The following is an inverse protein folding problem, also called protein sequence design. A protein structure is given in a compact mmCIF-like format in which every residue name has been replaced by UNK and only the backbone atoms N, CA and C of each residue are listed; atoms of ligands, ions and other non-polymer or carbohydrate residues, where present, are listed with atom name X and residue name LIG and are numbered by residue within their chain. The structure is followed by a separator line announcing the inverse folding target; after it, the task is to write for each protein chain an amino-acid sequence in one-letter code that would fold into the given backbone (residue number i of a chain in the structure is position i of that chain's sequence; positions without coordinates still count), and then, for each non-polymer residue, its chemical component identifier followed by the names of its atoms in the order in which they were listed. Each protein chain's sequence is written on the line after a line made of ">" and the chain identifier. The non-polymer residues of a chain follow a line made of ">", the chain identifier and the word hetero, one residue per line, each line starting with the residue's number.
data_IF_724658724490
#
_entry.id   IF_724658724490
#
_cell.length_a   1.000
_cell.length_b   1.000
_cell.length_c   1.000
_cell.angle_alpha   90.00
_cell.angle_beta   90.00
_cell.angle_gamma   90.00
#
_symmetry.space_group_name_H-M   'P 1'
#
loop_
_entity.id
_entity.type
_entity.pdbx_description
1 polymer ?
#
# COMPACT_ATOMS: atom_id res chain seq x y z
N UNK A 1 -26.40 -18.79 5.59
CA UNK A 1 -26.21 -17.59 4.10
C UNK A 1 -25.45 -19.03 3.53
N UNK A 2 -25.85 -18.98 2.41
CA UNK A 2 -25.20 -20.15 1.01
C UNK A 2 -24.30 -19.65 0.76
N UNK A 3 -23.58 -20.74 0.53
CA UNK A 3 -21.91 -20.56 0.42
C UNK A 3 -21.38 -20.05 -0.89
N UNK A 4 -22.40 -19.81 -1.99
CA UNK A 4 -21.93 -18.64 -2.92
C UNK A 4 -22.47 -17.52 -2.75
N UNK A 5 -23.13 -17.17 -1.91
CA UNK A 5 -23.57 -15.42 -0.94
C UNK A 5 -22.09 -15.00 -0.76
N UNK A 6 -21.39 -15.76 -0.12
CA UNK A 6 -20.43 -15.47 0.92
C UNK A 6 -18.97 -15.18 -0.19
N UNK A 7 -18.99 -15.80 -0.97
CA UNK A 7 -17.91 -15.92 -2.16
C UNK A 7 -17.98 -14.75 -3.56
N UNK A 8 -19.11 -14.33 -3.42
CA UNK A 8 -19.77 -13.20 -4.29
C UNK A 8 -19.34 -11.68 -3.39
N UNK A 9 -19.56 -12.25 -2.17
CA UNK A 9 -19.37 -10.57 -0.90
C UNK A 9 -17.57 -10.61 -0.63
N UNK A 10 -16.76 -12.08 -0.89
CA UNK A 10 -15.47 -11.69 -0.87
C UNK A 10 -14.88 -11.63 -1.77
N UNK A 11 -15.58 -11.48 -3.12
CA UNK A 11 -14.67 -11.24 -4.62
C UNK A 11 -14.63 -9.47 -4.50
N UNK A 12 -16.41 -9.16 -4.06
CA UNK A 12 -16.55 -8.17 -4.13
C UNK A 12 -15.80 -6.82 -3.83
N UNK A 13 -15.30 -7.51 -1.85
CA UNK A 13 -14.14 -6.57 -1.15
C UNK A 13 -12.80 -6.33 -1.68
N UNK A 14 -12.80 -7.87 -2.17
CA UNK A 14 -10.97 -7.70 -2.99
C UNK A 14 -11.07 -7.19 -3.71
N UNK A 15 -11.98 -6.57 -4.80
CA UNK A 15 -11.97 -5.74 -6.12
C UNK A 15 -11.86 -4.53 -5.72
N UNK A 16 -12.84 -4.32 -4.46
CA UNK A 16 -13.07 -2.42 -3.97
C UNK A 16 -11.80 -2.25 -3.80
N UNK A 17 -11.04 -3.37 -3.02
CA UNK A 17 -9.57 -2.72 -2.80
C UNK A 17 -8.91 -2.34 -3.60
N UNK A 18 -8.65 -3.82 -4.82
CA UNK A 18 -7.82 -3.55 -5.88
C UNK A 18 -7.76 -2.39 -6.71
N UNK A 19 -9.18 -1.61 -7.09
CA UNK A 19 -9.90 -0.60 -7.64
C UNK A 19 -9.15 0.67 -6.64
N UNK A 20 -10.05 0.85 -5.33
CA UNK A 20 -9.48 1.80 -5.02
C UNK A 20 -7.93 2.05 -4.60
N UNK A 21 -6.79 0.93 -4.60
CA UNK A 21 -5.09 1.39 -4.98
C UNK A 21 -4.74 2.03 -5.67
N UNK A 22 -5.70 1.56 -7.26
CA UNK A 22 -5.39 1.73 -8.47
C UNK A 22 -5.14 3.39 -8.50
N UNK A 23 -6.99 4.10 -7.95
CA UNK A 23 -7.25 5.19 -7.87
C UNK A 23 -6.06 6.11 -7.50
N UNK A 24 -5.65 5.26 -5.72
CA UNK A 24 -4.47 5.72 -5.61
C UNK A 24 -2.64 6.17 -6.06
N UNK A 25 -2.82 5.30 -6.72
CA UNK A 25 -1.58 5.20 -7.23
C UNK A 25 -1.59 5.98 -8.26
N UNK A 26 -2.89 6.12 -8.79
CA UNK A 26 -3.04 7.24 -10.02
C UNK A 26 -2.47 9.00 -9.36
N UNK A 27 -3.31 8.60 -8.10
CA UNK A 27 -3.12 10.06 -7.18
C UNK A 27 -1.64 10.82 -6.85
N UNK A 28 -1.24 9.79 -6.51
CA UNK A 28 0.10 9.42 -6.02
C UNK A 28 0.77 10.61 -7.14
N UNK A 29 0.95 9.56 -8.52
CA UNK A 29 1.12 10.35 -9.57
C UNK A 29 1.08 11.70 -9.69
N UNK A 30 -0.44 12.15 -9.52
CA UNK A 30 -0.91 13.60 -9.64
C UNK A 30 -0.07 14.77 -8.51
N UNK A 31 -0.14 13.65 -7.33
CA UNK A 31 0.76 14.73 -6.50
C UNK A 31 2.17 14.95 -6.82
N UNK A 32 2.60 14.15 -7.02
CA UNK A 32 3.83 14.05 -7.65
C UNK A 32 4.24 15.52 -8.62
N UNK A 33 3.45 14.96 -9.50
CA UNK A 33 3.45 16.00 -10.62
C UNK A 33 3.26 17.48 -10.43
N UNK A 34 2.48 17.96 -9.35
CA UNK A 34 2.06 19.06 -8.56
C UNK A 34 3.49 19.50 -7.81
N UNK A 35 4.06 18.49 -7.23
CA UNK A 35 5.32 18.83 -6.39
C UNK A 35 4.67 18.58 -5.13
N UNK A 36 4.05 18.24 -4.64
CA UNK A 36 3.27 17.76 -3.35
C UNK A 36 3.70 16.11 -2.85
N UNK A 37 5.09 15.95 -2.94
CA UNK A 37 5.62 15.54 -2.79
C UNK A 37 5.77 14.19 -1.27
N UNK A 38 5.31 14.68 0.06
CA UNK A 38 5.05 13.62 0.68
C UNK A 38 3.82 13.12 0.62
N UNK A 39 2.96 14.13 0.28
CA UNK A 39 1.29 13.48 -0.07
C UNK A 39 1.87 12.47 -1.14
N UNK A 40 2.60 12.56 -2.19
CA UNK A 40 2.74 11.45 -3.10
C UNK A 40 2.98 10.34 -2.45
N UNK A 41 4.16 10.17 -1.63
CA UNK A 41 4.71 9.20 -0.75
C UNK A 41 3.62 8.26 0.32
N UNK A 42 2.93 9.36 0.46
CA UNK A 42 1.78 9.00 1.79
C UNK A 42 0.59 8.31 1.14
N UNK A 43 0.35 9.16 -0.19
CA UNK A 43 -0.58 7.77 -1.14
C UNK A 43 0.06 6.58 -2.09
N UNK A 44 1.25 6.71 -2.06
CA UNK A 44 1.92 5.36 -2.51
C UNK A 44 1.70 4.13 -1.37
N UNK A 45 1.99 4.84 -0.32
CA UNK A 45 2.04 4.12 1.12
C UNK A 45 0.27 3.16 1.42
N UNK A 46 -0.45 3.98 1.16
CA UNK A 46 -1.85 3.77 1.55
C UNK A 46 -2.35 2.91 -0.09
N UNK A 47 -2.04 2.93 -1.30
CA UNK A 47 -2.24 2.46 -2.15
C UNK A 47 -1.74 0.56 -2.10
N UNK A 48 -0.18 0.56 -1.87
CA UNK A 48 0.22 -0.77 -1.26
C UNK A 48 -0.55 -1.48 0.15
N UNK A 49 -0.42 -0.86 1.00
CA UNK A 49 -1.44 -1.39 1.82
C UNK A 49 -2.98 -2.46 1.45
N UNK A 50 -3.43 -1.52 0.37
CA UNK A 50 -5.18 -1.59 -0.20
C UNK A 50 -5.02 -3.21 -0.78
N UNK A 51 -3.41 -3.32 -1.76
CA UNK A 51 -3.25 -4.72 -2.51
C UNK A 51 -2.97 -5.46 -1.32
N UNK A 52 -2.23 -5.44 0.04
CA UNK A 52 -1.85 -6.22 0.60
C UNK A 52 -3.61 -6.87 1.51
N UNK A 53 -4.05 -5.50 1.55
CA UNK A 53 -5.57 -6.72 2.26
C UNK A 53 -6.70 -6.90 1.17
N UNK A 54 -6.50 -6.72 -0.22
CA UNK A 54 -6.95 -7.48 -0.56
C UNK A 54 -6.77 -9.51 -1.01
N UNK A 55 -5.20 -9.13 -1.06
CA UNK A 55 -5.02 -10.25 -1.04
C UNK A 55 -4.94 -10.92 0.11
N UNK A 56 -5.15 -10.50 1.66
CA UNK A 56 -5.29 -10.82 2.21
C UNK A 56 -6.73 -11.76 2.18
N UNK A 57 -8.16 -10.59 1.72
CA UNK A 57 -9.27 -10.91 1.88
C UNK A 57 -9.47 -12.40 0.78
N UNK A 58 -8.59 -12.24 -0.25
CA UNK A 58 -8.65 -13.33 -1.56
C UNK A 58 -8.23 -14.70 -0.99
N UNK A 59 -7.20 -14.48 0.13
CA UNK A 59 -6.46 -15.99 0.15
C UNK A 59 -7.72 -16.36 1.71
N UNK A 60 -7.80 -15.83 3.28
CA UNK A 60 -8.61 -16.20 3.77
C UNK A 60 -10.23 -16.21 3.98
N UNK A 61 -10.90 -15.40 2.88
CA UNK A 61 -12.34 -15.27 3.15
C UNK A 61 -12.85 -13.96 3.96
N UNK A 62 -11.51 -13.40 4.81
CA UNK A 62 -12.30 -12.45 5.58
C UNK A 62 -11.75 -10.70 5.77
N UNK A 63 -12.09 -10.22 6.77
CA UNK A 63 -11.84 -9.39 6.60
C UNK A 63 -9.94 -8.61 6.93
N UNK A 64 -9.21 -8.07 6.18
CA UNK A 64 -8.18 -7.81 6.72
C UNK A 64 -8.11 -7.05 8.14
N UNK A 65 -7.07 -7.14 8.44
CA UNK A 65 -6.70 -6.26 10.13
C UNK A 65 -6.61 -4.93 9.87
N UNK A 66 -7.28 -4.25 10.79
CA UNK A 66 -7.05 -2.55 11.13
C UNK A 66 -5.64 -2.59 11.67
N UNK A 67 -4.61 -1.95 10.16
CA UNK A 67 -2.85 -1.62 10.37
C UNK A 67 -2.81 -1.25 9.53
N UNK A 68 -1.86 -0.51 9.74
CA UNK A 68 -1.14 0.49 8.38
C UNK A 68 0.55 -0.24 8.45
N UNK A 69 1.13 -0.91 9.06
CA UNK A 69 2.31 -1.55 8.47
C UNK A 69 2.03 -2.44 7.79
N UNK A 70 2.87 -2.48 6.40
CA UNK A 70 2.58 -2.96 5.66
C UNK A 70 3.27 -4.26 5.53
N UNK A 71 4.57 -4.61 6.71
CA UNK A 71 5.78 -5.90 6.82
C UNK A 71 4.47 -6.48 7.47
N UNK A 72 4.05 -6.40 8.56
CA UNK A 72 2.91 -7.04 8.93
C UNK A 72 1.70 -7.64 8.26
N UNK A 73 0.99 -6.97 7.20
CA UNK A 73 0.60 -6.79 6.28
C UNK A 73 0.97 -8.24 5.46
N UNK A 74 2.01 -8.26 4.93
CA UNK A 74 2.33 -8.98 4.12
C UNK A 74 2.79 -10.49 4.76
N UNK A 75 3.94 -10.34 5.90
CA UNK A 75 3.50 -11.89 6.51
C UNK A 75 2.28 -12.21 7.09
N UNK A 76 1.27 -11.60 7.19
CA UNK A 76 -0.01 -12.23 7.53
C UNK A 76 -0.83 -12.89 6.40
N UNK A 77 -0.32 -12.44 4.90
CA UNK A 77 -0.91 -12.74 3.94
C UNK A 77 0.22 -14.21 3.42
N UNK A 78 1.27 -14.45 4.05
CA UNK A 78 1.95 -15.67 4.25
C UNK A 78 2.48 -15.44 2.24
N UNK A 79 3.13 -14.42 1.95
CA UNK A 79 4.14 -14.25 0.99
C UNK A 79 5.41 -14.33 1.21
N UNK A 80 6.10 -14.83 0.33
CA UNK A 80 7.42 -14.74 0.08
C UNK A 80 8.22 -13.95 -0.30
N UNK A 81 8.98 -12.54 0.65
CA UNK A 81 9.21 -11.54 -0.34
C UNK A 81 10.71 -11.53 0.03
N UNK A 82 11.89 -11.41 -1.07
CA UNK A 82 12.90 -10.54 -0.58
C UNK A 82 13.53 -10.19 0.09
N UNK A 83 14.85 -10.37 0.97
CA UNK A 83 15.41 -9.05 2.03
C UNK A 83 15.17 -7.69 1.60
N UNK A 84 15.40 -7.42 0.23
CA UNK A 84 15.22 -6.16 -0.24
C UNK A 84 13.60 -5.75 -0.07
N UNK A 85 13.11 -6.16 -0.53
CA UNK A 85 11.65 -6.32 -0.96
C UNK A 85 10.73 -5.99 0.42
N UNK A 86 11.35 -6.52 1.83
CA UNK A 86 11.57 -6.51 2.74
C UNK A 86 11.75 -5.10 3.54
N UNK A 87 12.70 -4.72 3.42
CA UNK A 87 13.55 -3.46 3.38
C UNK A 87 12.68 -2.25 2.42
N UNK A 88 12.17 -2.73 1.61
CA UNK A 88 11.73 -1.58 0.95
C UNK A 88 9.74 -1.37 1.63
N UNK A 89 9.29 -2.54 1.95
CA UNK A 89 8.21 -2.34 2.43
C UNK A 89 7.80 -1.57 3.91
N UNK A 90 9.06 -2.01 4.70
CA UNK A 90 9.33 -1.71 5.59
C UNK A 90 9.35 0.04 5.64
N UNK A 91 10.31 0.57 4.85
CA UNK A 91 10.80 1.90 4.61
C UNK A 91 9.29 2.53 4.00
N UNK A 92 8.54 1.70 3.24
CA UNK A 92 7.05 2.25 2.44
C UNK A 92 6.05 2.27 3.82
N UNK A 93 6.28 1.64 5.07
CA UNK A 93 5.25 1.74 6.20
C UNK A 93 5.58 2.82 6.80
N UNK A 94 7.24 3.45 7.17
CA UNK A 94 6.98 5.12 7.56
C UNK A 94 6.48 6.05 6.53
N UNK A 95 6.02 5.83 5.36
CA UNK A 95 5.28 7.51 4.67
C UNK A 95 4.11 7.11 5.07
N UNK A 96 3.23 6.58 6.28
CA UNK A 96 1.91 6.87 6.68
C UNK A 96 2.22 8.04 7.26
N UNK A 97 1.07 8.80 6.99
CA UNK A 97 0.98 10.25 7.92
C UNK A 97 -0.35 10.04 9.03
N UNK A 98 -1.07 9.29 8.90
CA UNK A 98 -2.27 8.97 10.33
C UNK A 98 -2.24 9.00 11.49
N UNK A 99 -0.76 8.17 11.57
CA UNK A 99 -0.61 7.46 12.99
C UNK A 99 0.63 8.57 13.40
N UNK A 100 1.04 9.74 13.26
CA UNK A 100 2.02 10.67 13.86
C UNK A 100 1.86 11.75 13.90
N UNK A 101 2.90 12.77 15.14
CA UNK A 101 2.44 13.74 15.19
C UNK A 101 3.18 14.64 14.30
N UNK A 102 2.87 15.83 14.94
CA UNK A 102 2.83 17.41 13.41
C UNK A 102 4.56 17.22 12.98
N UNK A 103 4.79 16.98 14.15
CA UNK A 103 6.52 17.41 14.15
C UNK A 103 7.05 16.05 13.17
N UNK A 104 6.73 15.08 13.23
CA UNK A 104 7.29 13.82 12.44
C UNK A 104 6.63 14.37 10.66
N UNK A 105 5.69 14.77 10.50
CA UNK A 105 5.00 15.21 9.56
C UNK A 105 5.94 16.41 8.89
N UNK A 106 6.07 16.86 10.02
CA UNK A 106 7.41 18.53 9.51
C UNK A 106 9.30 17.63 9.16
N UNK A 107 9.27 16.61 9.64
CA UNK A 107 10.55 15.81 8.65
C UNK A 107 10.47 15.22 7.93
N UNK A 108 9.56 14.48 7.84
CA UNK A 108 9.07 14.14 6.74
C UNK A 108 8.50 14.50 5.57
N UNK A 109 8.12 15.75 5.53
CA UNK A 109 8.11 16.89 4.47
C UNK A 109 9.37 17.24 3.96
N UNK A 110 10.32 17.49 4.83
CA UNK A 110 12.10 18.11 4.32
C UNK A 110 12.79 17.21 3.99
N UNK A 111 12.33 15.92 4.40
CA UNK A 111 13.28 15.21 3.28
C UNK A 111 12.96 14.69 2.13
N UNK A 112 11.35 14.99 1.82
CA UNK A 112 10.85 14.71 -0.06
C UNK A 112 11.10 15.23 -0.50
N UNK A 113 12.38 15.61 -1.13
CA UNK A 113 12.88 16.19 -2.41
C UNK A 113 12.19 15.50 -3.46
N UNK A 114 12.48 16.05 -4.54
CA UNK A 114 11.88 15.35 -6.10
C UNK A 114 12.49 14.51 -6.67
N UNK A 115 14.10 14.05 -6.35
CA UNK A 115 14.61 12.60 -6.24
C UNK A 115 14.62 11.63 -5.29
N UNK A 116 14.41 11.88 -4.00
CA UNK A 116 13.85 11.11 -3.41
C UNK A 116 12.66 10.30 -3.45
N UNK A 117 11.46 11.32 -4.42
CA UNK A 117 10.35 10.55 -4.09
C UNK A 117 9.94 10.13 -5.68
N UNK A 118 10.73 10.91 -6.29
CA UNK A 118 10.95 9.53 -7.83
C UNK A 118 11.39 8.10 -7.23
N UNK A 119 12.57 8.02 -6.49
CA UNK A 119 13.15 6.94 -6.25
C UNK A 119 12.49 5.84 -5.28
N UNK A 120 11.60 6.26 -4.47
CA UNK A 120 10.77 5.92 -3.90
C UNK A 120 9.48 5.32 -4.90
N UNK A 121 8.65 6.29 -5.75
CA UNK A 121 8.10 6.31 -6.56
C UNK A 121 8.02 5.01 -7.63
N UNK A 122 9.21 4.83 -8.01
CA UNK A 122 10.00 3.65 -8.46
C UNK A 122 9.96 2.47 -7.83
N UNK A 123 10.20 2.56 -6.37
CA UNK A 123 10.33 1.09 -5.83
C UNK A 123 8.72 0.79 -5.40
N UNK A 124 7.85 1.69 -4.68
CA UNK A 124 6.42 1.72 -5.12
C UNK A 124 5.79 1.00 -5.86
N UNK A 125 6.13 1.39 -7.53
CA UNK A 125 5.27 1.05 -8.65
C UNK A 125 6.21 -0.44 -8.78
N UNK A 126 7.52 -0.69 -8.98
CA UNK A 126 7.90 -2.14 -8.75
C UNK A 126 7.39 -3.46 -8.36
N UNK A 127 7.02 -2.66 -6.66
CA UNK A 127 6.57 -3.30 -5.71
C UNK A 127 4.82 -4.12 -5.87
N UNK A 128 4.29 -2.99 -6.24
CA UNK A 128 2.73 -3.11 -6.51
C UNK A 128 2.84 -3.84 -7.46
N UNK A 129 3.29 -3.69 -8.40
CA UNK A 129 3.51 -4.88 -9.79
C UNK A 129 4.06 -6.52 -9.24
N UNK A 130 4.52 -6.72 -8.15
CA UNK A 130 4.97 -8.00 -7.82
C UNK A 130 3.48 -8.07 -6.89
N UNK A 131 3.17 -7.42 -5.96
CA UNK A 131 1.75 -7.87 -5.19
C UNK A 131 1.28 -8.20 -6.31
N UNK A 132 0.72 -7.52 -6.96
CA UNK A 132 -0.06 -8.10 -8.45
C UNK A 132 0.04 -9.26 -9.04
N UNK A 133 1.14 -9.66 -8.57
CA UNK A 133 1.11 -11.53 -9.63
C UNK A 133 0.97 -12.14 -8.49
N UNK A 134 0.99 -11.69 -7.28
CA UNK A 134 0.09 -12.60 -6.04
C UNK A 134 -1.00 -13.06 -5.72
N UNK A 135 -1.95 -12.55 -7.10
CA UNK A 135 -3.55 -12.70 -6.66
C UNK A 135 -3.77 -13.86 -7.69
#
# INVERSE_FOLDING_TARGET
>A
MDEGNAHIEVKKIADHWIQTSEDDAETMMILYNSKSYGWSLFLGQISVEKLLKALYVKKFGKHAPFTHNLLKLAKLVNIEMSSEQLETIDKITSFNLNARYDDYKKEFYQVCTQDFTQEWIDKITILRKWIKQQF
#
